data_IF_433685995031
#
_entry.id   IF_433685995031
#
_cell.length_a   1.000
_cell.length_b   1.000
_cell.length_c   1.000
_cell.angle_alpha   90.00
_cell.angle_beta   90.00
_cell.angle_gamma   90.00
#
_symmetry.space_group_name_H-M   'P 1'
#
loop_
_entity.id
_entity.type
_entity.pdbx_description
1 polymer ?
#
# COMPACT_ATOMS: atom_id res chain seq x y z
N UNK A 1 17.45 7.90 61.27
CA UNK A 1 16.26 8.46 60.22
C UNK A 1 16.86 8.48 59.11
N UNK A 2 16.77 7.43 58.20
CA UNK A 2 16.94 7.38 56.94
C UNK A 2 16.24 8.60 55.57
N UNK A 3 17.04 9.51 54.77
CA UNK A 3 15.83 9.63 53.92
C UNK A 3 15.33 8.86 52.96
N UNK A 4 13.81 8.87 52.20
CA UNK A 4 13.59 7.81 51.56
C UNK A 4 13.99 7.77 49.71
N UNK A 5 14.53 7.02 49.28
CA UNK A 5 15.03 7.19 48.47
C UNK A 5 13.51 7.71 47.15
N UNK A 6 14.81 8.47 46.29
CA UNK A 6 13.67 9.11 45.05
C UNK A 6 13.45 8.35 44.32
N UNK A 7 11.96 7.61 44.29
CA UNK A 7 11.75 6.79 42.99
C UNK A 7 11.59 7.58 41.65
N UNK A 8 12.56 7.42 40.56
CA UNK A 8 12.51 8.04 39.31
C UNK A 8 12.00 6.96 38.95
N UNK A 9 10.84 7.05 38.53
CA UNK A 9 9.83 6.27 37.60
C UNK A 9 9.70 7.06 35.95
N UNK A 10 10.78 6.32 35.24
CA UNK A 10 10.77 6.84 33.66
C UNK A 10 9.66 6.86 33.52
N UNK A 11 9.67 7.93 32.17
CA UNK A 11 8.10 8.37 31.52
C UNK A 11 8.52 7.44 30.10
N UNK A 12 7.54 6.53 29.90
CA UNK A 12 7.27 5.25 29.01
C UNK A 12 7.36 6.44 27.58
N UNK A 13 7.49 6.59 26.77
CA UNK A 13 7.76 7.72 25.27
C UNK A 13 7.41 6.70 24.54
N UNK A 14 5.82 7.20 23.93
CA UNK A 14 5.68 6.53 23.38
C UNK A 14 6.21 6.84 21.91
N UNK A 15 6.91 5.10 21.22
CA UNK A 15 7.98 5.43 20.02
C UNK A 15 6.94 5.44 19.07
N UNK A 16 6.98 6.66 18.07
CA UNK A 16 6.22 6.52 17.05
C UNK A 16 7.14 5.36 16.03
N UNK A 17 6.05 4.44 15.51
CA UNK A 17 6.54 3.41 14.73
C UNK A 17 6.86 4.10 13.25
N UNK A 18 8.29 3.37 13.06
CA UNK A 18 8.83 3.67 11.58
C UNK A 18 8.27 3.63 10.74
N UNK A 19 8.09 4.26 9.45
CA UNK A 19 7.30 3.65 8.11
C UNK A 19 7.45 2.02 7.46
N UNK A 20 9.12 1.83 7.90
CA UNK A 20 9.40 0.50 7.84
C UNK A 20 8.50 -0.48 8.66
N UNK A 21 8.41 -0.69 10.31
CA UNK A 21 7.43 -0.95 10.74
C UNK A 21 6.29 -1.44 10.73
N UNK A 22 5.57 -0.52 10.23
CA UNK A 22 4.40 -0.47 9.64
C UNK A 22 3.58 -0.79 8.27
N UNK A 23 4.65 -0.93 7.16
CA UNK A 23 4.66 -1.58 5.81
C UNK A 23 4.91 -2.99 6.23
N UNK A 24 6.01 -3.24 6.90
CA UNK A 24 6.13 -4.86 7.11
C UNK A 24 5.21 -5.68 8.38
N UNK A 25 4.70 -4.51 8.89
CA UNK A 25 3.66 -5.06 9.95
C UNK A 25 2.00 -5.60 8.63
N UNK A 26 1.99 -4.17 7.79
CA UNK A 26 0.86 -4.81 7.32
C UNK A 26 1.22 -5.27 5.57
N UNK A 27 1.99 -4.86 5.31
CA UNK A 27 1.90 -6.15 3.86
C UNK A 27 2.50 -7.24 4.10
N UNK A 28 3.26 -7.93 5.19
CA UNK A 28 3.62 -9.27 5.02
C UNK A 28 2.43 -10.13 5.48
N UNK A 29 1.53 -10.12 6.15
CA UNK A 29 0.01 -10.68 6.12
C UNK A 29 -1.06 -10.45 5.25
N UNK A 30 -0.56 -9.49 4.67
CA UNK A 30 -1.45 -9.23 3.28
C UNK A 30 -1.00 -9.91 2.30
N UNK A 31 0.53 -10.28 1.86
CA UNK A 31 0.73 -11.15 1.42
C UNK A 31 0.96 -12.62 1.32
N UNK A 32 0.41 -13.11 2.82
CA UNK A 32 0.28 -14.40 2.68
C UNK A 32 -1.39 -14.69 2.47
N UNK A 33 -1.95 -14.09 2.95
CA UNK A 33 -3.37 -14.01 2.34
C UNK A 33 -3.86 -14.73 0.86
N UNK A 34 -4.64 -15.80 0.90
CA UNK A 34 -4.77 -16.44 -0.37
C UNK A 34 -5.14 -15.12 -1.42
N UNK A 35 -4.89 -15.44 -2.67
CA UNK A 35 -5.11 -14.34 -3.45
C UNK A 35 -6.89 -14.13 -3.60
N UNK A 36 -7.39 -13.12 -3.72
CA UNK A 36 -8.92 -13.03 -4.22
C UNK A 36 -8.82 -11.80 -4.56
N UNK A 37 -9.34 -11.58 -6.27
CA UNK A 37 -10.19 -10.51 -6.40
C UNK A 37 -11.22 -10.04 -5.58
N UNK A 38 -10.99 -8.16 -5.64
CA UNK A 38 -11.69 -7.12 -4.84
C UNK A 38 -10.92 -7.17 -2.87
N UNK A 39 -10.44 -8.31 -2.23
CA UNK A 39 -10.36 -8.50 -1.04
C UNK A 39 -9.03 -8.79 -0.72
N UNK A 40 -7.89 -9.43 -1.40
CA UNK A 40 -6.65 -10.01 -1.17
C UNK A 40 -5.62 -9.64 -2.67
N UNK A 41 -6.15 -8.91 -3.36
CA UNK A 41 -5.10 -8.33 -4.45
C UNK A 41 -4.27 -7.56 -4.66
N UNK A 42 -4.08 -7.30 -5.66
CA UNK A 42 -2.45 -6.10 -6.05
C UNK A 42 -3.02 -4.74 -5.21
N UNK A 43 -4.93 -4.45 -5.82
CA UNK A 43 -5.19 -2.76 -5.47
C UNK A 43 -5.83 -2.81 -4.25
N UNK A 44 -6.09 -4.06 -3.34
CA UNK A 44 -6.82 -3.91 -2.35
C UNK A 44 -5.50 -4.12 -1.63
N UNK A 45 -4.67 -4.89 -1.41
CA UNK A 45 -3.16 -4.50 -0.85
C UNK A 45 -2.68 -3.51 -0.58
N UNK A 46 -2.28 -2.54 -1.79
CA UNK A 46 -1.35 -1.42 -2.05
C UNK A 46 -2.35 -0.12 -1.08
N UNK A 47 -3.17 -0.20 -1.46
CA UNK A 47 -4.37 0.40 -0.62
C UNK A 47 -4.28 0.02 1.16
N UNK A 48 -4.43 -0.99 1.27
CA UNK A 48 -4.38 -1.29 2.61
C UNK A 48 -3.12 -0.73 3.12
N UNK A 49 -2.11 -0.74 2.47
CA UNK A 49 -0.61 -0.15 3.10
C UNK A 49 -0.73 1.45 3.11
N UNK A 50 -0.87 1.62 2.53
CA UNK A 50 -1.43 3.24 2.08
C UNK A 50 -2.04 4.08 3.03
N UNK A 51 -3.22 3.50 3.60
CA UNK A 51 -4.24 3.70 4.41
C UNK A 51 -3.41 3.91 6.03
N UNK A 52 -2.53 2.27 6.58
CA UNK A 52 -1.86 2.08 7.35
C UNK A 52 -0.74 3.08 7.40
N UNK A 53 -0.05 4.10 6.72
CA UNK A 53 1.03 5.08 6.38
C UNK A 53 0.29 6.03 6.79
N UNK A 54 -1.02 6.50 5.56
CA UNK A 54 -1.39 8.01 6.13
C UNK A 54 -2.63 7.81 6.53
N UNK A 55 -3.36 6.89 7.40
CA UNK A 55 -4.34 6.88 8.66
C UNK A 55 -5.36 6.98 7.57
N UNK A 56 -5.64 6.94 6.55
CA UNK A 56 -6.74 7.08 5.08
C UNK A 56 -7.44 5.97 5.62
N UNK A 57 -8.78 5.13 4.97
CA UNK A 57 -9.77 4.13 4.45
C UNK A 57 -9.89 3.70 3.62
N UNK A 58 -9.11 3.94 2.57
CA UNK A 58 -9.62 4.25 0.94
C UNK A 58 -9.75 2.85 0.43
N UNK A 59 -8.91 1.57 1.28
CA UNK A 59 -9.19 0.22 0.93
C UNK A 59 -10.76 -0.24 1.54
N UNK A 60 -10.98 0.53 2.04
CA UNK A 60 -12.61 0.19 2.49
C UNK A 60 -13.69 0.63 1.30
N UNK A 61 -13.11 1.44 0.75
CA UNK A 61 -14.57 2.39 -0.17
C UNK A 61 -14.66 1.26 -1.55
N UNK A 62 -13.52 -0.28 -1.66
CA UNK A 62 -13.43 -0.48 -2.69
C UNK A 62 -13.60 -2.51 -2.65
N UNK A 63 -13.32 -2.66 -1.39
CA UNK A 63 -13.26 -4.03 -0.96
C UNK A 63 -14.44 -4.60 -1.46
N UNK A 64 -14.36 -5.91 -1.82
CA UNK A 64 -15.46 -6.58 -2.15
C UNK A 64 -16.50 -6.18 -3.86
N UNK A 65 -16.33 -4.87 -3.88
CA UNK A 65 -17.00 -4.07 -5.17
C UNK A 65 -16.40 -4.82 -6.39
N UNK A 66 -15.81 -5.80 -6.56
CA UNK A 66 -15.34 -7.21 -7.93
C UNK A 66 -15.25 -8.40 -7.27
N UNK A 67 -15.17 -9.47 -7.94
CA UNK A 67 -14.42 -10.41 -7.79
C UNK A 67 -13.90 -11.28 -8.65
N UNK A 68 -13.35 -10.57 -10.02
CA UNK A 68 -12.94 -11.16 -11.13
C UNK A 68 -12.04 -9.80 -11.86
N UNK A 69 -11.09 -10.40 -12.52
CA UNK A 69 -10.38 -9.36 -13.09
C UNK A 69 -11.33 -8.15 -13.97
N UNK A 70 -11.73 -9.13 -14.96
CA UNK A 70 -13.04 -8.31 -15.90
C UNK A 70 -14.20 -7.73 -14.80
N UNK A 71 -14.38 -7.91 -13.36
CA UNK A 71 -15.27 -7.55 -12.72
C UNK A 71 -14.59 -5.83 -12.29
N UNK A 72 -12.99 -5.73 -11.98
CA UNK A 72 -12.27 -4.80 -11.44
C UNK A 72 -12.52 -3.61 -12.61
N UNK A 73 -11.78 -4.10 -14.34
CA UNK A 73 -12.40 -3.33 -15.05
C UNK A 73 -13.53 -2.71 -15.71
N UNK A 74 -14.19 -3.32 -15.13
CA UNK A 74 -15.99 -2.89 -15.18
C UNK A 74 -16.34 -1.99 -14.01
N UNK A 75 -15.97 -1.75 -13.15
CA UNK A 75 -15.36 -0.95 -12.01
C UNK A 75 -14.84 0.18 -12.57
N UNK A 76 -13.70 0.04 -12.61
CA UNK A 76 -13.11 1.78 -13.12
C UNK A 76 -13.90 2.24 -14.28
N UNK A 77 -14.67 1.62 -15.21
CA UNK A 77 -14.95 2.39 -16.32
C UNK A 77 -16.44 2.72 -15.62
N UNK A 78 -16.90 2.30 -14.45
CA UNK A 78 -17.84 2.99 -13.84
C UNK A 78 -17.76 4.00 -13.37
N UNK A 79 -16.41 4.21 -12.80
CA UNK A 79 -16.07 5.26 -11.97
C UNK A 79 -15.25 6.36 -12.58
N UNK A 80 -15.95 5.88 -14.00
CA UNK A 80 -15.42 7.10 -14.97
C UNK A 80 -14.13 6.66 -15.38
N UNK A 81 -13.00 5.99 -15.09
CA UNK A 81 -11.63 5.82 -15.49
C UNK A 81 -11.43 4.86 -16.41
N UNK A 82 -10.28 4.91 -17.08
CA UNK A 82 -9.81 4.23 -18.01
C UNK A 82 -9.01 3.26 -17.66
N UNK A 83 -7.98 3.36 -16.54
CA UNK A 83 -6.72 3.11 -15.89
C UNK A 83 -6.65 3.38 -14.60
N UNK A 84 -5.60 2.43 -13.60
CA UNK A 84 -5.50 2.68 -11.76
C UNK A 84 -4.80 4.05 -11.84
N UNK A 85 -4.30 4.91 -13.02
CA UNK A 85 -3.07 5.96 -12.67
C UNK A 85 -4.39 7.39 -12.63
N UNK A 86 -5.42 7.35 -13.62
CA UNK A 86 -6.23 8.36 -13.17
C UNK A 86 -7.34 8.09 -12.12
N UNK A 87 -7.83 7.31 -11.62
CA UNK A 87 -8.15 6.50 -10.56
C UNK A 87 -7.24 7.11 -9.10
N UNK A 88 -6.20 6.55 -9.50
CA UNK A 88 -4.75 7.39 -8.22
C UNK A 88 -4.80 8.58 -7.88
N UNK A 89 -5.17 9.22 -9.15
CA UNK A 89 -5.02 11.01 -9.04
C UNK A 89 -5.67 11.60 -8.01
N UNK A 90 -7.19 10.49 -8.39
CA UNK A 90 -8.47 11.40 -7.22
C UNK A 90 -7.78 11.26 -5.96
N UNK A 91 -7.01 10.52 -5.50
CA UNK A 91 -7.12 10.12 -4.20
C UNK A 91 -6.13 9.88 -3.51
N UNK A 92 -4.41 10.07 -4.05
CA UNK A 92 -3.38 10.49 -3.58
C UNK A 92 -2.57 11.35 -4.65
N UNK A 93 -1.41 12.61 -3.90
CA UNK A 93 -0.81 13.10 -4.74
C UNK A 93 1.04 12.83 -5.34
N UNK A 94 0.90 12.46 -6.20
CA UNK A 94 2.18 12.19 -7.53
C UNK A 94 3.32 12.81 -6.92
N UNK A 95 4.41 11.46 -6.94
CA UNK A 95 5.73 11.61 -7.07
C UNK A 95 6.35 11.09 -7.75
N UNK A 96 7.68 11.60 -8.11
CA UNK A 96 8.26 10.40 -8.99
C UNK A 96 8.72 9.82 -8.26
N UNK A 97 8.77 8.47 -9.24
CA UNK A 97 9.20 7.27 -9.04
C UNK A 97 10.44 6.90 -8.56
N UNK A 98 11.57 7.50 -8.77
CA UNK A 98 12.78 7.10 -7.52
C UNK A 98 12.39 8.15 -6.39
N UNK A 99 11.84 8.98 -6.21
CA UNK A 99 11.42 9.84 -5.11
C UNK A 99 10.38 8.93 -4.08
N UNK A 100 10.13 8.19 -4.45
CA UNK A 100 8.92 7.40 -3.59
C UNK A 100 9.42 6.74 -2.34
N UNK A 101 9.03 6.49 -0.87
CA UNK A 101 9.68 5.96 -0.55
C UNK A 101 8.48 4.68 0.49
N UNK A 102 9.49 3.77 1.40
CA UNK A 102 9.09 2.83 1.61
C UNK A 102 7.48 3.10 2.10
N UNK A 103 6.40 2.47 1.74
CA UNK A 103 5.30 2.32 2.16
C UNK A 103 4.23 3.48 0.64
N UNK A 104 4.71 3.89 -0.12
CA UNK A 104 4.46 4.98 -1.15
C UNK A 104 3.89 3.74 -2.20
N UNK A 105 2.72 4.45 -2.88
CA UNK A 105 2.30 3.20 -3.58
C UNK A 105 2.36 3.73 -5.09
N UNK A 106 2.44 2.83 -6.24
CA UNK A 106 2.97 2.89 -7.31
C UNK A 106 2.03 2.30 -8.89
N UNK A 107 1.74 2.67 -9.59
CA UNK A 107 1.33 1.61 -11.14
C UNK A 107 2.10 1.14 -11.53
N UNK A 108 2.46 -0.02 -11.67
CA UNK A 108 3.58 -0.73 -12.69
C UNK A 108 2.87 -1.54 -13.66
N UNK A 109 3.53 -1.74 -14.84
CA UNK A 109 3.42 -2.27 -16.05
C UNK A 109 3.47 -3.88 -16.17
N UNK A 110 3.35 -4.47 -16.25
CA UNK A 110 3.47 -6.04 -16.28
C UNK A 110 3.02 -6.91 -17.50
N UNK A 111 3.17 -7.59 -18.16
CA UNK A 111 3.15 -8.52 -19.47
C UNK A 111 1.11 -8.29 -19.40
N UNK A 112 0.88 -8.73 -18.35
CA UNK A 112 -0.62 -9.33 -18.21
C UNK A 112 -1.78 -7.13 -18.15
N UNK A 113 -0.93 -6.00 -17.82
CA UNK A 113 -1.50 -4.65 -17.72
C UNK A 113 -0.94 -4.42 -16.80
N UNK A 114 -1.50 -3.67 -15.91
CA UNK A 114 -1.33 -2.51 -15.07
C UNK A 114 -1.69 -3.43 -13.40
N UNK A 115 -0.75 -2.79 -12.97
CA UNK A 115 -0.94 -3.75 -11.66
C UNK A 115 -0.10 -2.59 -10.03
N UNK A 116 -1.24 -2.26 -9.32
CA UNK A 116 -0.86 -1.44 -8.25
C UNK A 116 0.17 -2.72 -7.01
N UNK A 117 1.53 -1.50 -7.25
CA UNK A 117 2.16 -1.96 -6.49
C UNK A 117 3.13 -0.92 -4.82
N UNK A 118 3.28 -1.50 -3.67
CA UNK A 118 4.19 -0.99 -2.72
C UNK A 118 5.58 -0.67 -3.00
N UNK A 119 5.86 0.42 -2.88
CA UNK A 119 7.25 0.60 -2.60
C UNK A 119 8.22 0.19 -1.04
N UNK A 120 9.00 -0.82 -1.56
CA UNK A 120 9.80 -1.22 -0.44
C UNK A 120 11.41 -0.62 -0.40
N UNK A 121 11.64 0.34 -0.70
CA UNK A 121 12.60 1.04 -0.74
C UNK A 121 13.21 1.10 -2.51
N UNK A 122 13.91 -0.09 -2.63
CA UNK A 122 14.35 -0.19 -4.09
C UNK A 122 13.64 -0.89 -5.28
N UNK A 123 12.49 -1.27 -4.32
CA UNK A 123 11.94 -2.17 -5.52
C UNK A 123 9.97 -1.92 -5.46
N UNK A 124 9.40 -2.52 -6.23
CA UNK A 124 7.83 -2.03 -6.07
C UNK A 124 7.65 -3.28 -5.79
N UNK A 125 6.72 -3.76 -5.22
CA UNK A 125 6.04 -5.55 -4.49
C UNK A 125 4.79 -5.25 -4.71
N UNK A 126 4.34 -6.70 -5.82
CA UNK A 126 3.05 -6.34 -6.33
C UNK A 126 2.70 -7.80 -5.77
N UNK A 127 1.32 -7.78 -4.75
CA UNK A 127 0.46 -9.19 -4.78
C UNK A 127 0.10 -9.53 -6.23
N UNK A 128 0.31 -10.59 -6.88
CA UNK A 128 -0.23 -12.09 -7.99
C UNK A 128 -0.94 -12.69 -7.36
N UNK A 129 -1.37 -13.43 -8.36
CA UNK A 129 -2.26 -14.74 -7.94
C UNK A 129 -0.98 -15.80 -7.63
N UNK A 130 0.31 -15.44 -8.20
CA UNK A 130 1.26 -16.61 -8.13
C UNK A 130 2.52 -16.08 -6.60
N UNK A 131 1.41 -15.44 -5.85
CA UNK A 131 2.03 -14.27 -5.06
C UNK A 131 2.72 -13.77 -5.23
N UNK A 132 3.92 -12.97 -3.91
CA UNK A 132 4.60 -11.66 -4.63
C UNK A 132 5.98 -11.67 -5.86
N UNK A 133 5.36 -10.64 -6.02
CA UNK A 133 6.48 -10.04 -7.38
C UNK A 133 7.03 -8.40 -7.02
N UNK A 134 8.33 -8.57 -7.55
CA UNK A 134 8.80 -7.08 -7.48
C UNK A 134 9.40 -6.96 -8.84
N UNK A 135 9.03 -5.55 -9.04
CA UNK A 135 9.09 -4.75 -10.24
C UNK A 135 10.23 -3.60 -10.07
N UNK A 136 10.98 -3.58 -10.91
CA UNK A 136 12.29 -2.23 -10.42
C UNK A 136 11.31 -0.70 -10.84
N UNK A 137 12.03 0.26 -10.88
CA UNK A 137 11.90 1.47 -10.83
C UNK A 137 11.02 1.83 -12.31
N UNK A 138 12.02 1.17 -13.49
CA UNK A 138 12.20 1.14 -14.75
C UNK A 138 10.34 0.55 -14.95
N UNK A 139 9.60 0.09 -14.71
CA UNK A 139 8.28 -0.74 -14.95
C UNK A 139 7.41 0.33 -13.86
N UNK A 140 7.38 1.37 -13.32
CA UNK A 140 6.70 2.49 -12.70
C UNK A 140 6.21 3.30 -13.33
N UNK A 141 4.93 3.30 -13.90
CA UNK A 141 4.66 4.92 -14.79
C UNK A 141 3.69 5.55 -13.68
N UNK A 142 3.51 5.35 -12.62
CA UNK A 142 2.86 6.27 -11.65
C UNK A 142 3.47 6.08 -10.37
N UNK A 143 3.86 6.65 -9.28
CA UNK A 143 3.89 6.98 -8.01
C UNK A 143 3.31 8.15 -7.38
N UNK A 144 2.65 7.38 -6.01
CA UNK A 144 2.01 8.45 -5.41
C UNK A 144 2.20 8.23 -3.78
N UNK A 145 2.35 9.56 -3.12
CA UNK A 145 2.80 9.86 -1.45
C UNK A 145 1.35 9.17 -0.81
N UNK A 146 1.78 8.31 -0.24
CA UNK A 146 0.54 7.76 0.91
C UNK A 146 0.22 8.16 2.51
N UNK A 147 1.72 9.21 2.96
CA UNK A 147 1.13 9.85 3.77
C UNK A 147 3.05 10.87 3.98
#
# INVERSE_FOLDING_TARGET
MSPPARAGRSAGGSRVASRFEIVSKTLRPLLAEPYAYGTADCFITALAVADAIGGTEIAKIYRGRYRTKTGAGRLLKRLGHSSLVPLLDTHFQRCAPAEARVGDIAVVLAEDGEHLAVCAGQAFIVKTERGRRDFPVSACIAAYRAG
#
